data_IF_660722629334
#
_entry.id   IF_660722629334
#
_cell.length_a   1.000
_cell.length_b   1.000
_cell.length_c   1.000
_cell.angle_alpha   90.00
_cell.angle_beta   90.00
_cell.angle_gamma   90.00
#
_symmetry.space_group_name_H-M   'P 1'
#
loop_
_entity.id
_entity.type
_entity.pdbx_description
1 polymer ?
#
# COMPACT_ATOMS: atom_id res chain seq x y z
N UNK A 1 10.27 3.50 2.54
CA UNK A 1 11.96 3.33 1.50
C UNK A 1 12.38 1.86 1.19
N UNK A 2 12.32 1.23 2.50
CA UNK A 2 12.95 -0.45 2.86
C UNK A 2 12.41 -1.32 1.22
N UNK A 3 11.34 -0.86 1.23
CA UNK A 3 10.60 -2.02 0.69
C UNK A 3 10.50 -0.99 -0.50
N UNK A 4 10.66 -0.49 -0.97
CA UNK A 4 10.60 0.27 -2.19
C UNK A 4 12.21 0.09 -2.91
N UNK A 5 13.19 -0.07 -2.53
CA UNK A 5 14.18 -0.04 -2.75
C UNK A 5 14.73 -1.55 -2.75
N UNK A 6 14.14 -2.28 -1.93
CA UNK A 6 13.72 -3.78 -2.32
C UNK A 6 12.96 -4.08 -3.35
N UNK A 7 11.81 -3.40 -3.78
CA UNK A 7 11.25 -4.08 -5.14
C UNK A 7 11.87 -3.96 -6.52
N UNK A 8 12.72 -2.65 -6.54
CA UNK A 8 13.83 -2.40 -8.03
C UNK A 8 14.89 -3.06 -7.86
N UNK A 9 15.70 -3.76 -6.68
CA UNK A 9 17.36 -4.08 -6.49
C UNK A 9 16.33 -5.79 -7.21
N UNK A 10 15.29 -6.44 -6.89
CA UNK A 10 14.55 -7.84 -7.39
C UNK A 10 13.86 -7.75 -8.70
N UNK A 11 13.55 -6.46 -9.36
CA UNK A 11 13.35 -6.04 -10.60
C UNK A 11 11.12 -6.43 -10.28
N UNK A 12 11.37 -6.35 -8.91
CA UNK A 12 9.13 -6.47 -8.82
C UNK A 12 9.15 -4.97 -9.32
N UNK A 13 9.75 -4.11 -9.17
CA UNK A 13 9.11 -2.80 -9.31
C UNK A 13 9.94 -2.18 -10.53
N UNK A 14 9.33 -2.99 -11.26
CA UNK A 14 9.59 -2.26 -12.90
C UNK A 14 8.35 -2.38 -14.28
N UNK A 15 8.25 -0.97 -13.95
CA UNK A 15 6.89 -1.40 -14.64
C UNK A 15 6.83 -0.96 -16.49
N UNK A 16 8.11 -1.14 -16.65
CA UNK A 16 8.81 -0.73 -18.07
C UNK A 16 8.57 -2.19 -18.99
N UNK A 17 8.76 -3.35 -18.05
CA UNK A 17 8.92 -5.06 -18.18
C UNK A 17 7.32 -5.17 -18.01
N UNK A 18 6.42 -4.14 -17.73
CA UNK A 18 5.06 -5.01 -17.51
C UNK A 18 4.46 -5.56 -15.64
N UNK A 19 5.64 -5.26 -15.04
CA UNK A 19 5.61 -5.17 -13.43
C UNK A 19 5.15 -4.60 -12.69
N UNK A 20 5.03 -4.28 -11.48
CA UNK A 20 4.77 -3.39 -10.68
C UNK A 20 5.30 -1.60 -11.01
N UNK A 21 4.65 -0.80 -10.62
CA UNK A 21 5.39 0.61 -10.51
C UNK A 21 5.17 1.08 -9.03
N UNK A 22 6.15 1.50 -8.64
CA UNK A 22 6.33 2.25 -7.40
C UNK A 22 4.97 2.75 -6.80
N UNK A 23 3.77 3.12 -6.92
CA UNK A 23 2.61 3.26 -6.77
C UNK A 23 2.37 2.01 -5.97
N UNK A 24 1.89 1.15 -6.56
CA UNK A 24 1.45 -0.40 -6.67
C UNK A 24 2.24 -0.55 -5.40
N UNK A 25 3.82 -0.98 -5.24
CA UNK A 25 4.20 -1.53 -4.30
C UNK A 25 4.48 -0.44 -3.00
N UNK A 26 4.16 0.92 -2.71
CA UNK A 26 3.28 1.69 -1.59
C UNK A 26 1.79 1.17 -1.56
N UNK A 27 1.15 0.99 -2.27
CA UNK A 27 -0.72 0.66 -1.78
C UNK A 27 -0.35 -0.40 -1.29
N UNK A 28 1.16 -1.60 -1.36
CA UNK A 28 1.06 -2.98 -0.70
C UNK A 28 1.59 -2.74 0.55
N UNK A 29 2.10 -1.88 0.66
CA UNK A 29 2.74 -1.53 2.32
C UNK A 29 1.78 -0.82 2.72
N UNK A 30 0.79 -0.16 2.19
CA UNK A 30 0.27 0.91 3.26
C UNK A 30 -0.97 -0.13 3.66
N UNK A 31 -1.54 -0.96 3.28
CA UNK A 31 -2.54 -1.76 2.80
C UNK A 31 -2.05 -2.95 4.23
N UNK A 32 -1.18 -3.87 3.70
CA UNK A 32 -0.34 -4.04 5.27
C UNK A 32 -0.46 -3.96 6.32
N UNK A 33 0.35 -2.84 6.64
CA UNK A 33 -0.01 -1.85 7.66
C UNK A 33 -1.39 -1.50 8.71
N UNK A 34 -2.28 -1.22 7.61
CA UNK A 34 -3.74 -1.12 7.63
C UNK A 34 -4.40 -2.60 8.31
N UNK A 35 -4.03 -3.91 7.43
CA UNK A 35 -4.24 -4.99 7.92
C UNK A 35 -3.91 -5.56 9.62
N UNK A 36 -2.23 -4.89 9.59
CA UNK A 36 -1.74 -5.11 11.09
C UNK A 36 -2.34 -3.80 12.03
N UNK A 37 -3.54 -3.15 11.94
CA UNK A 37 -3.19 -2.24 12.78
C UNK A 37 -2.56 -0.94 12.86
N UNK A 38 -1.51 -1.21 12.11
CA UNK A 38 -0.16 -0.37 12.54
C UNK A 38 -0.77 1.34 12.08
N UNK A 39 -1.57 1.51 11.19
CA UNK A 39 -2.33 2.30 10.76
C UNK A 39 -3.52 2.62 10.74
N UNK A 40 -4.49 3.67 10.93
CA UNK A 40 -6.09 3.78 10.62
C UNK A 40 -6.32 3.39 9.37
N UNK A 41 -7.13 2.86 8.89
CA UNK A 41 -7.92 2.67 7.96
C UNK A 41 -8.42 4.34 6.84
N UNK A 42 -7.38 4.50 5.97
CA UNK A 42 -7.94 5.38 5.09
C UNK A 42 -8.62 5.37 4.08
N UNK A 43 -10.07 5.85 3.97
CA UNK A 43 -10.77 5.61 2.97
C UNK A 43 -9.90 6.59 1.60
N UNK A 44 -10.27 6.19 0.72
CA UNK A 44 -9.34 6.90 -0.90
C UNK A 44 -10.11 8.20 -0.52
N UNK A 45 -9.36 9.39 -0.41
CA UNK A 45 -9.25 10.56 -0.82
C UNK A 45 -10.42 10.99 -1.96
N UNK A 46 -11.53 11.58 -1.90
CA UNK A 46 -12.41 12.21 -3.23
C UNK A 46 -12.22 13.68 -3.15
N UNK A 47 -11.55 14.56 -2.90
CA UNK A 47 -11.46 15.84 -2.62
C UNK A 47 -12.29 16.36 -3.54
N UNK A 48 -13.35 17.34 -3.17
CA UNK A 48 -14.04 18.28 -4.24
C UNK A 48 -13.09 19.03 -5.01
N UNK A 49 -13.51 20.12 -5.68
CA UNK A 49 -12.92 20.74 -6.08
C UNK A 49 -12.66 22.44 -5.43
N UNK A 50 -13.37 22.25 -4.48
CA UNK A 50 -13.23 23.38 -3.67
C UNK A 50 -12.24 23.09 -2.39
N UNK A 51 -12.47 22.12 -1.89
CA UNK A 51 -11.56 21.16 -1.32
C UNK A 51 -9.65 21.26 -1.52
N UNK A 52 -9.52 20.60 -3.01
CA UNK A 52 -8.21 20.83 -3.90
C UNK A 52 -8.07 22.20 -3.92
N UNK A 53 -8.77 23.64 -4.09
CA UNK A 53 -8.32 24.92 -4.07
C UNK A 53 -7.91 25.21 -2.75
N UNK A 54 -8.43 25.14 -1.34
CA UNK A 54 -7.74 25.17 0.33
C UNK A 54 -6.23 24.26 0.06
N UNK A 55 -5.77 23.19 -0.22
CA UNK A 55 -4.72 22.61 -0.37
C UNK A 55 -3.53 23.96 -0.82
N UNK A 56 -2.39 23.91 0.24
CA UNK A 56 -0.89 24.42 -0.42
C UNK A 56 -0.57 23.87 -1.46
N UNK A 57 0.08 24.76 -2.46
CA UNK A 57 0.16 24.46 -3.51
C UNK A 57 1.67 23.93 -3.58
N UNK A 58 2.24 23.49 -2.36
CA UNK A 58 3.51 22.51 -2.09
C UNK A 58 2.86 22.44 -0.61
N UNK A 59 2.74 20.75 -0.64
CA UNK A 59 2.64 19.95 0.32
C UNK A 59 3.73 20.36 1.86
N UNK A 60 3.44 20.43 2.95
CA UNK A 60 4.36 20.94 3.63
C UNK A 60 5.26 19.52 3.93
N UNK A 61 6.57 19.87 4.03
CA UNK A 61 7.83 18.66 4.24
C UNK A 61 7.83 18.31 5.21
N UNK A 62 7.05 16.99 6.12
CA UNK A 62 7.29 16.29 7.37
C UNK A 62 8.75 15.70 7.19
N UNK A 63 9.31 16.36 8.11
CA UNK A 63 10.83 15.69 8.28
C UNK A 63 10.77 14.66 9.21
N UNK A 64 10.94 13.51 9.22
CA UNK A 64 10.78 12.10 9.68
C UNK A 64 11.81 11.92 10.42
N UNK A 65 11.61 12.16 11.24
CA UNK A 65 12.86 11.75 12.66
C UNK A 65 12.96 10.45 12.99
N UNK A 66 13.79 9.91 12.20
CA UNK A 66 13.77 8.25 12.44
C UNK A 66 14.90 8.07 13.70
N UNK A 67 14.34 7.65 14.53
CA UNK A 67 14.56 7.30 16.07
C UNK A 67 14.81 5.86 15.99
N UNK A 68 15.30 5.56 17.28
CA UNK A 68 15.46 3.67 17.54
C UNK A 68 14.21 3.00 17.56
N UNK A 69 12.56 3.89 18.36
CA UNK A 69 11.68 3.13 18.00
C UNK A 69 10.87 2.94 16.58
N UNK A 70 10.97 4.18 15.88
CA UNK A 70 10.98 3.57 14.63
C UNK A 70 11.93 2.51 14.12
N UNK A 71 12.94 2.44 14.02
CA UNK A 71 13.90 1.29 13.65
C UNK A 71 13.52 0.29 14.38
N UNK A 72 12.98 0.01 15.85
CA UNK A 72 12.07 -1.11 15.90
C UNK A 72 11.07 -1.62 15.61
N UNK A 73 10.15 -0.82 15.47
CA UNK A 73 9.04 -1.25 14.88
C UNK A 73 9.06 -1.37 13.10
N UNK A 74 10.47 -1.21 12.62
CA UNK A 74 10.81 -1.59 10.81
C UNK A 74 11.17 -2.86 11.15
N UNK A 75 11.84 -3.10 12.16
CA UNK A 75 12.45 -4.53 12.37
C UNK A 75 11.45 -5.64 12.58
N UNK A 76 10.30 -5.20 13.11
CA UNK A 76 9.28 -6.02 13.81
C UNK A 76 8.54 -6.16 12.19
N UNK A 77 8.18 -4.79 11.71
CA UNK A 77 6.98 -5.36 10.93
C UNK A 77 7.46 -5.79 9.41
N UNK A 78 8.94 -5.44 8.95
CA UNK A 78 9.51 -5.87 7.55
C UNK A 78 9.70 -7.29 7.25
N UNK A 79 9.91 -8.59 8.04
CA UNK A 79 9.86 -10.13 8.03
C UNK A 79 7.89 -10.00 8.12
N UNK A 80 7.28 -9.76 8.47
CA UNK A 80 5.98 -9.63 8.71
C UNK A 80 4.57 -9.48 7.07
N UNK A 81 5.90 -8.32 6.72
CA UNK A 81 5.49 -7.97 5.60
C UNK A 81 5.34 -8.78 4.42
N UNK A 82 6.38 -9.52 4.47
CA UNK A 82 6.65 -10.60 3.32
C UNK A 82 6.26 -12.05 3.73
N UNK A 83 6.30 -12.31 4.56
CA UNK A 83 5.04 -13.75 5.45
C UNK A 83 4.01 -13.06 4.92
N UNK A 84 2.86 -11.97 5.49
CA UNK A 84 1.53 -11.93 4.67
C UNK A 84 1.65 -11.66 3.35
N UNK A 85 2.45 -11.52 2.65
CA UNK A 85 2.25 -11.62 1.00
C UNK A 85 3.04 -12.60 0.41
N UNK A 86 3.80 -13.45 1.19
CA UNK A 86 4.34 -14.82 0.07
C UNK A 86 2.57 -16.22 1.34
N UNK A 87 1.90 -15.64 1.54
CA UNK A 87 0.60 -16.19 1.77
C UNK A 87 -0.68 -15.53 1.49
N UNK A 88 -0.18 -14.91 0.36
CA UNK A 88 -1.54 -13.79 -0.37
C UNK A 88 -1.86 -15.16 -0.64
N UNK A 89 -3.41 -14.91 -0.93
CA UNK A 89 -4.77 -15.45 -1.27
C UNK A 89 -5.22 -14.63 -3.35
N UNK A 90 -4.86 -15.24 -3.76
CA UNK A 90 -4.83 -14.81 -5.48
C UNK A 90 -5.99 -14.22 -5.49
N UNK A 91 -7.75 -14.75 -4.51
CA UNK A 91 -8.81 -14.19 -5.21
C UNK A 91 -8.65 -13.22 -4.36
N UNK A 92 -8.31 -12.60 -3.44
CA UNK A 92 -7.90 -11.13 -2.71
C UNK A 92 -7.48 -9.74 -4.01
N UNK A 93 -7.99 -8.89 -3.67
CA UNK A 93 -7.76 -7.84 -4.61
C UNK A 93 -7.49 -6.32 -3.29
N UNK A 94 -6.60 -6.51 -3.32
CA UNK A 94 -5.58 -5.19 -2.81
C UNK A 94 -6.41 -4.02 -2.81
N UNK A 95 -7.50 -3.46 -1.68
CA UNK A 95 -7.96 -2.22 -1.68
C UNK A 95 -8.35 -1.06 -0.46
N UNK A 96 -7.83 -0.12 -0.30
CA UNK A 96 -7.84 0.56 0.76
C UNK A 96 -9.69 1.56 0.65
N UNK A 97 -10.41 1.02 0.20
CA UNK A 97 -11.77 0.93 0.37
C UNK A 97 -12.71 0.29 1.20
N UNK A 98 -11.81 -0.52 1.39
CA UNK A 98 -12.18 -1.45 2.24
C UNK A 98 -11.69 -1.75 3.70
N UNK A 99 -12.64 -1.34 4.79
CA UNK A 99 -12.42 -0.83 5.87
C UNK A 99 -12.06 -2.61 6.43
N UNK A 100 -11.43 -3.28 7.16
CA UNK A 100 -11.15 -4.24 7.98
C UNK A 100 -12.11 -5.26 8.34
N UNK A 101 -13.67 -3.84 9.11
CA UNK A 101 -14.71 -4.71 9.52
C UNK A 101 -15.52 -4.95 7.94
N UNK A 102 -15.41 -4.67 6.42
CA UNK A 102 -16.22 -4.74 5.85
C UNK A 102 -15.82 -6.30 4.84
N UNK A 103 -14.95 -6.54 5.37
CA UNK A 103 -14.17 -7.80 4.85
C UNK A 103 -13.56 -7.72 3.79
N UNK A 104 -12.62 -8.73 3.82
CA UNK A 104 -11.70 -8.89 2.43
C UNK A 104 -12.69 -8.56 0.64
N UNK A 105 -11.66 -7.71 -0.26
CA UNK A 105 -12.46 -7.67 -1.22
C UNK A 105 -12.36 -8.38 -2.00
N UNK A 106 -12.74 -9.34 -3.13
CA UNK A 106 -12.41 -10.47 -4.12
C UNK A 106 -12.49 -9.65 -5.61
N UNK A 107 -11.38 -10.50 -6.36
CA UNK A 107 -11.71 -10.32 -7.45
C UNK A 107 -13.10 -10.77 -8.51
N UNK A 108 -14.02 -11.76 -7.69
CA UNK A 108 -15.26 -11.80 -8.05
C UNK A 108 -16.08 -10.99 -7.93
N UNK A 109 -16.07 -10.15 -7.02
CA UNK A 109 -16.88 -9.21 -6.31
C UNK A 109 -16.47 -7.67 -7.32
N UNK A 110 -15.27 -7.62 -7.82
CA UNK A 110 -15.46 -6.84 -8.81
C UNK A 110 -15.11 -6.82 -10.36
N UNK A 111 -16.12 -8.91 -10.69
CA UNK A 111 -15.41 -8.43 -11.97
C UNK A 111 -13.92 -9.24 -12.74
N UNK A 112 -12.82 -9.23 -11.71
CA UNK A 112 -11.60 -9.17 -12.74
C UNK A 112 -11.34 -10.64 -12.41
N UNK A 113 -11.83 -11.51 -12.62
CA UNK A 113 -11.92 -13.44 -12.80
C UNK A 113 -10.69 -13.59 -14.16
N UNK A 114 -11.10 -12.99 -15.22
CA UNK A 114 -10.94 -12.73 -16.43
C UNK A 114 -9.40 -11.90 -16.64
N UNK A 115 -8.59 -12.90 -16.51
CA UNK A 115 -7.51 -11.93 -17.67
C UNK A 115 -7.82 -12.25 -18.85
N UNK A 116 -8.14 -10.66 -19.46
CA UNK A 116 -7.72 -10.44 -20.86
C UNK A 116 -5.98 -10.70 -20.92
N UNK A 117 -5.23 -11.35 -21.72
CA UNK A 117 -4.17 -11.04 -22.40
C UNK A 117 -4.45 -11.35 -24.14
#
# INVERSE_FOLDING_TARGET
MLVKSWSKAWAVNDPRRGRLNSYAVTLMVLYFLCERGAIEHLPPLQPSPAELATLPPVPEFVDVQVNDAVWGAVRELLPQFFEFYADWNDDLVLSMASSPAAGAVTKAAKGWEHYVF
#
